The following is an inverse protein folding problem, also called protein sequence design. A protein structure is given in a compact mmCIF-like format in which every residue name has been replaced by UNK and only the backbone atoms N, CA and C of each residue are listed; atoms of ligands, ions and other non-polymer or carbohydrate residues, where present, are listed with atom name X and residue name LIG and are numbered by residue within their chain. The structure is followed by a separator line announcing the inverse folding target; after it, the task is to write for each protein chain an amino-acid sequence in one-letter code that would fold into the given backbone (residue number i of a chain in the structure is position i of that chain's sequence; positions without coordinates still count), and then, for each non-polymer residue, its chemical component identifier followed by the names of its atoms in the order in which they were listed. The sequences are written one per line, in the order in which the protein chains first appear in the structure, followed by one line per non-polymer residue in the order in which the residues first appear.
data_IF_855939554936
#
_entry.id   IF_855939554936
#
_cell.length_a   1.000
_cell.length_b   1.000
_cell.length_c   1.000
_cell.angle_alpha   90.00
_cell.angle_beta   90.00
_cell.angle_gamma   90.00
#
_symmetry.space_group_name_H-M   'P 1'
#
loop_
_entity.id
_entity.type
_entity.pdbx_description
1 polymer ?
#
# COMPACT_ATOMS: atom_id res chain seq x y z
N UNK A 1 -18.30 -13.38 18.41
CA UNK A 1 -19.51 -13.54 18.91
C UNK A 1 -20.75 -14.07 18.54
N UNK A 2 -20.94 -14.46 17.45
CA UNK A 2 -21.91 -15.73 16.83
C UNK A 2 -21.88 -16.92 17.33
N UNK A 3 -21.19 -17.55 17.94
CA UNK A 3 -21.14 -18.72 18.43
C UNK A 3 -22.02 -19.22 19.74
N UNK A 4 -22.16 -18.01 20.29
CA UNK A 4 -23.10 -18.60 21.78
C UNK A 4 -24.55 -18.84 21.44
N UNK A 5 -25.11 -18.85 20.28
CA UNK A 5 -26.37 -19.10 20.48
C UNK A 5 -27.19 -20.56 19.67
N UNK A 6 -26.23 -21.54 19.57
CA UNK A 6 -26.41 -22.71 18.55
C UNK A 6 -27.26 -23.57 19.74
N UNK A 7 -28.09 -23.45 20.61
CA UNK A 7 -29.04 -24.74 21.15
C UNK A 7 -28.97 -25.75 20.25
N UNK A 8 -28.54 -27.34 21.25
CA UNK A 8 -28.73 -28.41 20.73
C UNK A 8 -29.99 -28.96 19.62
N UNK A 9 -29.92 -28.56 19.19
CA UNK A 9 -31.18 -28.82 17.88
C UNK A 9 -31.12 -30.30 17.38
N UNK A 10 -29.52 -30.71 17.56
CA UNK A 10 -29.85 -32.25 17.08
C UNK A 10 -28.31 -32.97 18.13
N UNK A 11 -28.98 -33.69 18.88
CA UNK A 11 -28.62 -35.25 19.77
C UNK A 11 -26.56 -35.01 19.66
N UNK A 12 -26.10 -34.23 18.97
CA UNK A 12 -24.56 -34.18 19.18
C UNK A 12 -23.80 -33.25 19.80
N UNK A 13 -22.47 -33.50 20.40
CA UNK A 13 -22.30 -32.48 21.19
C UNK A 13 -21.53 -30.85 19.74
N UNK A 14 -22.18 -29.45 20.00
CA UNK A 14 -21.66 -28.62 19.17
C UNK A 14 -20.18 -28.86 19.16
N UNK A 15 -19.27 -28.99 19.98
CA UNK A 15 -18.23 -29.41 20.12
C UNK A 15 -17.40 -30.39 18.88
N UNK A 16 -17.96 -31.53 18.18
CA UNK A 16 -17.96 -32.18 17.11
C UNK A 16 -18.25 -31.78 16.11
N UNK A 17 -19.22 -31.26 16.10
CA UNK A 17 -19.32 -30.47 14.55
C UNK A 17 -18.62 -29.10 14.42
N UNK A 18 -18.23 -28.65 15.25
CA UNK A 18 -16.95 -27.46 14.66
C UNK A 18 -15.48 -27.99 14.74
N UNK A 19 -15.55 -28.83 15.41
CA UNK A 19 -14.53 -29.77 14.69
C UNK A 19 -13.87 -30.15 13.74
N UNK A 20 -15.28 -30.75 13.17
CA UNK A 20 -15.20 -31.70 11.65
C UNK A 20 -15.06 -30.41 10.71
N UNK A 21 -16.08 -29.16 10.49
CA UNK A 21 -16.30 -27.99 9.99
C UNK A 21 -14.61 -27.53 10.04
N UNK A 22 -14.27 -27.51 11.24
CA UNK A 22 -12.95 -26.63 11.04
C UNK A 22 -11.41 -27.76 10.11
N UNK A 23 -12.10 -28.77 10.28
CA UNK A 23 -11.14 -29.94 9.68
C UNK A 23 -11.71 -29.85 8.48
N UNK A 24 -12.55 -29.18 7.38
CA UNK A 24 -12.53 -29.30 6.19
C UNK A 24 -12.38 -27.90 5.56
N UNK A 25 -12.52 -26.81 6.33
CA UNK A 25 -11.73 -25.51 6.51
C UNK A 25 -10.20 -25.73 6.13
N UNK A 26 -9.52 -26.53 6.67
CA UNK A 26 -7.93 -26.22 6.91
C UNK A 26 -7.64 -26.95 5.71
N UNK A 27 -8.15 -28.16 5.52
CA UNK A 27 -7.96 -28.92 4.39
C UNK A 27 -8.41 -28.37 3.03
N UNK A 28 -9.40 -27.48 2.89
CA UNK A 28 -9.70 -26.69 1.45
C UNK A 28 -9.14 -25.41 2.07
N UNK A 29 -8.72 -24.88 2.76
CA UNK A 29 -7.40 -24.00 2.65
C UNK A 29 -6.16 -24.62 2.23
N UNK A 30 -5.71 -25.33 2.72
CA UNK A 30 -4.32 -26.14 2.34
C UNK A 30 -4.52 -26.14 0.55
N UNK A 31 -5.33 -26.73 0.31
CA UNK A 31 -5.60 -26.37 -1.32
C UNK A 31 -5.25 -25.01 -2.02
N UNK A 32 -5.63 -24.32 -1.22
CA UNK A 32 -6.24 -23.17 -1.61
C UNK A 32 -8.02 -23.18 -2.84
N UNK A 33 -8.68 -24.12 -1.88
CA UNK A 33 -10.21 -23.74 -2.57
C UNK A 33 -11.16 -22.96 -1.48
N UNK A 34 -11.97 -22.42 -2.62
CA UNK A 34 -12.76 -21.59 -2.25
C UNK A 34 -14.06 -22.25 -2.29
N UNK A 35 -14.41 -23.11 -2.84
CA UNK A 35 -15.39 -24.32 -3.25
C UNK A 35 -14.89 -25.75 -3.04
N UNK A 36 -16.11 -26.46 -3.09
CA UNK A 36 -15.94 -27.96 -2.06
C UNK A 36 -17.08 -28.76 -2.25
N UNK A 37 -16.96 -30.19 -2.65
CA UNK A 37 -17.76 -30.68 -3.32
C UNK A 37 -18.55 -31.71 -1.72
N UNK A 38 -19.63 -32.35 -2.26
CA UNK A 38 -20.34 -33.29 -1.55
C UNK A 38 -19.40 -34.30 -0.92
N UNK A 39 -18.08 -34.70 -1.08
CA UNK A 39 -16.72 -35.70 -1.32
C UNK A 39 -16.52 -35.24 -0.18
N UNK A 40 -16.07 -34.22 0.08
CA UNK A 40 -15.53 -33.63 0.61
C UNK A 40 -15.71 -33.21 2.13
N UNK A 41 -17.56 -32.82 1.82
CA UNK A 41 -18.34 -33.07 3.14
C UNK A 41 -17.79 -34.32 4.19
N UNK A 42 -18.04 -35.60 3.07
CA UNK A 42 -17.81 -36.37 3.51
C UNK A 42 -16.41 -37.05 4.02
N UNK A 43 -15.67 -37.23 3.55
CA UNK A 43 -14.66 -36.87 3.94
C UNK A 43 -14.52 -36.41 5.92
N UNK A 44 -14.65 -35.91 5.81
CA UNK A 44 -14.86 -34.79 7.16
C UNK A 44 -15.17 -35.81 7.72
N UNK A 45 -16.42 -36.55 7.60
CA UNK A 45 -17.58 -37.34 8.32
C UNK A 45 -18.77 -36.20 8.47
N UNK A 46 -18.89 -35.41 7.79
CA UNK A 46 -19.93 -34.65 8.10
C UNK A 46 -21.05 -34.90 6.51
N UNK A 47 -22.56 -35.04 7.67
CA UNK A 47 -23.57 -35.40 6.68
C UNK A 47 -24.17 -34.68 5.96
N UNK A 48 -24.11 -34.70 4.72
CA UNK A 48 -24.87 -33.59 3.87
C UNK A 48 -26.19 -33.59 3.88
N UNK A 49 -27.36 -34.08 4.28
CA UNK A 49 -28.50 -33.28 5.10
C UNK A 49 -28.47 -32.49 6.14
N UNK A 50 -27.09 -32.88 6.82
CA UNK A 50 -27.17 -32.07 8.39
C UNK A 50 -26.50 -30.63 7.60
N UNK A 51 -25.27 -30.51 7.15
CA UNK A 51 -24.95 -29.41 6.09
C UNK A 51 -25.54 -28.65 5.48
N UNK A 52 -27.08 -29.17 5.11
CA UNK A 52 -27.79 -28.40 4.47
C UNK A 52 -28.86 -27.73 5.62
N UNK A 53 -28.98 -28.58 6.37
CA UNK A 53 -29.95 -27.43 7.67
C UNK A 53 -28.96 -26.92 8.92
N UNK A 54 -27.85 -27.08 8.84
CA UNK A 54 -26.89 -25.81 9.50
C UNK A 54 -26.89 -24.46 8.15
N UNK A 55 -26.90 -25.20 6.88
CA UNK A 55 -26.92 -23.52 6.26
C UNK A 55 -28.37 -22.59 6.07
N UNK A 56 -29.55 -23.45 6.84
CA UNK A 56 -30.20 -22.83 6.79
C UNK A 56 -30.55 -22.22 8.42
N UNK A 57 -30.13 -22.91 9.54
CA UNK A 57 -29.95 -22.55 10.64
C UNK A 57 -28.52 -21.33 11.30
N UNK A 58 -27.66 -21.73 10.68
CA UNK A 58 -26.37 -20.67 11.00
C UNK A 58 -26.27 -19.84 10.33
N UNK A 59 -27.17 -18.95 9.94
CA UNK A 59 -27.16 -18.13 8.94
C UNK A 59 -25.90 -17.78 8.07
N UNK A 60 -25.86 -19.08 7.09
CA UNK A 60 -24.67 -18.76 5.96
C UNK A 60 -23.38 -19.16 6.18
N UNK A 61 -22.82 -20.52 6.76
CA UNK A 61 -21.54 -20.68 6.79
C UNK A 61 -21.14 -21.40 5.71
N UNK A 62 -22.24 -21.94 4.72
CA UNK A 62 -22.22 -22.66 3.11
C UNK A 62 -23.03 -22.06 2.55
N UNK A 63 -22.73 -21.64 1.90
CA UNK A 63 -23.52 -21.58 0.28
C UNK A 63 -23.45 -22.75 -0.40
N UNK A 64 -24.89 -23.13 -1.37
CA UNK A 64 -25.20 -24.07 -2.01
C UNK A 64 -25.32 -23.37 -3.15
N UNK A 65 -24.27 -23.63 -4.41
CA UNK A 65 -24.72 -23.35 -5.91
C UNK A 65 -25.30 -24.36 -6.37
N UNK A 66 -26.00 -24.24 -7.31
CA UNK A 66 -26.45 -25.52 -8.54
C UNK A 66 -25.30 -25.16 -9.72
N UNK A 67 -24.41 -25.56 -10.05
CA UNK A 67 -23.56 -25.54 -11.19
C UNK A 67 -23.97 -26.26 -12.31
N UNK A 68 -23.53 -25.90 -13.69
CA UNK A 68 -23.67 -26.82 -14.68
C UNK A 68 -23.52 -28.25 -14.74
N UNK A 69 -22.07 -28.78 -13.54
CA UNK A 69 -22.09 -29.83 -13.44
C UNK A 69 -23.35 -30.47 -12.80
N UNK A 70 -23.32 -31.67 -12.57
CA UNK A 70 -24.58 -32.56 -12.12
C UNK A 70 -24.38 -33.03 -10.31
N UNK A 71 -23.28 -32.08 -10.14
CA UNK A 71 -22.47 -32.24 -8.28
C UNK A 71 -23.13 -31.19 -7.28
N UNK A 72 -23.38 -31.48 -6.23
CA UNK A 72 -23.73 -29.89 -5.52
C UNK A 72 -22.38 -28.97 -4.59
N UNK A 73 -22.40 -27.71 -4.95
CA UNK A 73 -21.08 -27.12 -4.75
C UNK A 73 -21.22 -26.81 -3.40
N UNK A 74 -20.48 -25.95 -2.75
CA UNK A 74 -20.25 -25.42 -1.97
C UNK A 74 -19.53 -24.61 -1.32
N UNK A 75 -19.85 -23.26 -0.63
CA UNK A 75 -18.85 -22.92 -0.29
C UNK A 75 -18.98 -22.08 1.09
N UNK A 76 -17.72 -21.77 1.62
CA UNK A 76 -18.00 -20.90 3.30
C UNK A 76 -18.45 -19.18 2.71
N UNK A 77 -19.32 -18.77 3.50
CA UNK A 77 -20.23 -17.92 3.32
C UNK A 77 -19.36 -16.60 3.07
N UNK A 78 -18.15 -16.75 3.83
CA UNK A 78 -16.97 -15.30 3.68
C UNK A 78 -15.54 -16.77 3.75
N UNK A 79 -14.61 -15.83 2.97
CA UNK A 79 -13.25 -16.98 2.98
C UNK A 79 -12.59 -16.89 4.46
N UNK A 80 -13.26 -15.44 4.77
CA UNK A 80 -12.42 -14.86 6.90
C UNK A 80 -13.42 -16.32 7.41
N UNK A 81 -14.32 -17.17 7.42
CA UNK A 81 -15.05 -18.23 8.19
C UNK A 81 -14.29 -19.18 7.85
N UNK A 82 -13.85 -19.60 6.73
CA UNK A 82 -13.16 -20.65 6.57
C UNK A 82 -11.48 -20.08 7.40
N UNK A 83 -11.24 -19.32 7.06
CA UNK A 83 -9.38 -18.97 7.27
C UNK A 83 -9.68 -19.00 9.26
N UNK A 84 -10.62 -18.65 10.10
CA UNK A 84 -10.92 -18.69 11.64
C UNK A 84 -10.89 -20.46 12.10
N UNK A 85 -12.30 -20.74 11.36
CA UNK A 85 -12.25 -22.56 11.25
C UNK A 85 -11.16 -23.23 11.25
N UNK A 86 -10.92 -23.11 10.25
CA UNK A 86 -8.94 -23.92 9.75
C UNK A 86 -8.23 -23.42 11.07
N UNK A 87 -8.14 -21.97 11.49
CA UNK A 87 -7.07 -22.18 12.72
C UNK A 87 -7.73 -22.49 13.69
N UNK A 88 -9.26 -22.42 14.10
CA UNK A 88 -9.37 -23.46 15.53
C UNK A 88 -9.29 -24.29 15.32
N UNK A 89 -9.40 -25.21 14.48
CA UNK A 89 -9.08 -26.75 13.88
C UNK A 89 -7.56 -26.66 14.53
N UNK A 90 -6.61 -26.29 13.66
CA UNK A 90 -5.00 -26.70 13.92
C UNK A 90 -4.79 -26.04 15.70
N UNK A 91 -5.70 -24.84 16.02
CA UNK A 91 -5.16 -25.02 17.47
C UNK A 91 -6.02 -26.08 18.70
N UNK A 92 -6.68 -26.69 18.09
CA UNK A 92 -7.59 -27.47 19.12
C UNK A 92 -6.86 -28.92 19.02
N UNK A 93 -7.03 -29.48 17.64
CA UNK A 93 -6.13 -30.47 17.37
C UNK A 93 -4.55 -30.46 17.56
N UNK A 94 -3.70 -29.41 17.83
CA UNK A 94 -2.48 -29.45 18.69
C UNK A 94 -2.70 -29.40 20.32
N UNK A 95 -3.70 -29.19 21.01
CA UNK A 95 -4.28 -29.32 21.78
C UNK A 95 -4.64 -30.78 22.31
N UNK A 96 -5.12 -31.31 22.05
CA UNK A 96 -5.81 -32.43 21.88
C UNK A 96 -4.54 -33.17 22.23
N UNK A 97 -4.32 -33.57 20.84
CA UNK A 97 -3.47 -34.88 20.51
C UNK A 97 -1.81 -34.59 20.46
N UNK A 98 -1.33 -32.95 20.89
CA UNK A 98 0.15 -32.73 20.67
C UNK A 98 0.47 -33.11 19.56
N UNK A 99 -0.16 -32.94 18.70
CA UNK A 99 0.31 -33.06 17.07
C UNK A 99 0.19 -31.85 16.02
N UNK A 100 1.11 -30.94 15.62
CA UNK A 100 1.03 -29.97 14.53
C UNK A 100 0.02 -30.21 13.23
N UNK A 101 -1.15 -30.12 12.85
CA UNK A 101 -1.78 -30.37 11.50
C UNK A 101 -0.87 -30.42 10.02
N UNK A 102 0.64 -30.00 10.44
CA UNK A 102 0.76 -29.67 9.37
C UNK A 102 2.10 -30.76 9.32
N UNK A 103 1.85 -32.32 10.39
CA UNK A 103 3.29 -33.07 10.43
C UNK A 103 2.59 -34.50 10.11
N UNK A 104 2.85 -35.57 9.09
CA UNK A 104 2.37 -36.58 8.85
C UNK A 104 1.83 -37.62 9.85
N UNK A 105 1.38 -38.04 9.62
CA UNK A 105 0.25 -39.17 10.70
C UNK A 105 1.51 -40.10 11.48
N UNK A 106 2.39 -39.98 10.78
CA UNK A 106 3.89 -40.99 10.99
C UNK A 106 5.05 -40.34 11.87
N UNK A 107 4.96 -39.42 12.37
CA UNK A 107 5.49 -38.44 13.29
C UNK A 107 5.33 -38.84 14.77
N UNK A 108 5.52 -39.65 15.63
CA UNK A 108 5.68 -39.86 17.00
C UNK A 108 5.51 -38.35 17.45
N UNK A 109 4.57 -38.48 18.59
CA UNK A 109 4.53 -37.44 19.68
C UNK A 109 5.64 -37.30 20.13
N UNK A 110 6.45 -35.99 20.48
CA UNK A 110 7.15 -35.64 21.13
C UNK A 110 6.89 -35.97 22.86
N UNK A 111 7.92 -36.76 23.42
CA UNK A 111 7.43 -37.07 24.85
C UNK A 111 7.55 -35.88 25.71
N UNK A 112 8.23 -34.69 25.34
CA UNK A 112 8.59 -33.43 25.77
C UNK A 112 7.45 -32.13 25.86
N UNK A 113 6.52 -32.14 26.88
CA UNK A 113 5.78 -31.27 27.07
C UNK A 113 5.13 -30.56 26.13
N UNK A 114 3.80 -29.76 25.93
CA UNK A 114 2.90 -29.23 25.32
C UNK A 114 4.18 -27.89 24.70
N UNK A 115 4.23 -27.71 23.60
CA UNK A 115 4.90 -26.14 22.90
C UNK A 115 4.17 -26.10 21.82
N UNK A 116 3.51 -25.24 22.28
CA UNK A 116 2.25 -24.68 21.18
C UNK A 116 3.43 -23.89 20.26
N UNK A 117 4.77 -23.52 20.65
CA UNK A 117 5.35 -23.25 19.64
C UNK A 117 5.78 -23.75 18.15
N UNK A 118 5.97 -24.97 18.16
CA UNK A 118 6.07 -25.69 17.36
C UNK A 118 4.82 -25.83 16.09
N UNK A 119 3.87 -25.39 16.71
CA UNK A 119 3.00 -25.86 15.27
C UNK A 119 2.57 -23.87 15.26
N UNK A 120 3.35 -22.95 15.37
CA UNK A 120 2.85 -21.60 15.23
C UNK A 120 4.31 -21.45 14.38
N UNK A 121 5.59 -22.20 14.15
CA UNK A 121 6.65 -22.02 13.74
C UNK A 121 6.19 -22.49 11.95
N UNK A 122 5.95 -23.44 12.18
CA UNK A 122 4.95 -24.40 10.89
C UNK A 122 4.47 -23.51 10.32
N UNK A 123 3.13 -22.68 10.82
CA UNK A 123 2.11 -22.14 10.23
C UNK A 123 2.95 -20.86 9.72
N UNK A 124 3.92 -20.08 10.37
CA UNK A 124 4.75 -18.77 9.65
C UNK A 124 5.61 -19.32 8.61
N UNK A 125 6.44 -20.39 8.95
CA UNK A 125 6.94 -20.95 7.44
C UNK A 125 6.03 -21.18 6.07
N UNK A 126 5.06 -21.56 6.97
CA UNK A 126 3.72 -21.67 5.49
C UNK A 126 3.41 -20.43 4.91
N UNK A 127 2.94 -19.73 5.70
CA UNK A 127 2.65 -18.24 5.38
C UNK A 127 3.73 -17.40 4.78
N UNK A 128 4.80 -17.32 5.12
CA UNK A 128 6.07 -16.77 4.67
C UNK A 128 6.29 -17.08 3.16
N UNK A 129 6.03 -18.94 3.06
CA UNK A 129 6.51 -19.24 1.78
C UNK A 129 4.92 -19.36 0.69
N UNK A 130 4.09 -19.01 1.34
CA UNK A 130 2.62 -18.33 0.22
C UNK A 130 2.74 -17.22 -0.76
N UNK A 131 2.43 -17.47 -1.64
CA UNK A 131 2.64 -16.54 -2.86
C UNK A 131 1.36 -15.62 -2.77
N UNK A 132 0.32 -15.88 -2.71
CA UNK A 132 -0.65 -14.91 -2.57
C UNK A 132 -1.35 -14.17 -0.79
N UNK A 133 -0.49 -14.61 0.14
CA UNK A 133 -1.02 -14.47 1.48
C UNK A 133 -2.68 -14.61 1.87
N UNK A 134 -3.08 -16.06 1.16
CA UNK A 134 -3.92 -16.79 1.51
C UNK A 134 -4.08 -17.38 3.02
N UNK A 135 -2.66 -17.68 3.45
CA UNK A 135 -2.84 -17.95 4.62
C UNK A 135 -2.43 -17.08 5.90
N UNK A 136 -2.69 -15.75 5.73
CA UNK A 136 -1.87 -14.58 6.00
C UNK A 136 -3.52 -14.27 7.49
N UNK A 137 -4.53 -14.26 7.00
CA UNK A 137 -5.35 -14.06 8.13
C UNK A 137 -5.76 -15.48 9.30
N UNK A 138 -5.82 -17.05 8.52
CA UNK A 138 -5.10 -17.90 9.30
C UNK A 138 -4.51 -18.02 10.09
N UNK A 139 -2.95 -17.55 9.98
CA UNK A 139 -1.78 -17.13 11.04
C UNK A 139 -2.20 -16.45 11.84
N UNK A 140 -3.01 -15.12 11.41
CA UNK A 140 -3.65 -14.24 12.96
C UNK A 140 -4.15 -14.96 14.10
N UNK A 141 -5.52 -15.70 13.07
CA UNK A 141 -6.23 -15.92 14.35
C UNK A 141 -5.69 -17.17 14.64
N UNK A 142 -4.74 -17.89 14.51
CA UNK A 142 -3.76 -19.25 15.37
C UNK A 142 -2.92 -18.34 16.34
N UNK A 143 -2.58 -17.20 16.40
CA UNK A 143 -1.80 -16.79 17.18
C UNK A 143 -2.64 -15.73 18.18
N UNK A 144 -3.98 -15.52 17.79
CA UNK A 144 -4.99 -14.93 18.74
C UNK A 144 -4.97 -15.95 20.16
N UNK A 145 -5.82 -16.88 18.81
CA UNK A 145 -5.96 -18.43 20.23
C UNK A 145 -5.31 -18.02 21.22
N UNK A 146 -3.97 -18.18 21.33
CA UNK A 146 -2.71 -18.51 21.95
C UNK A 146 -3.45 -17.40 23.42
N UNK A 147 -3.88 -16.03 22.91
CA UNK A 147 -4.03 -15.05 24.27
C UNK A 147 -4.95 -15.42 25.23
N UNK A 148 -3.91 -15.07 26.52
CA UNK A 148 -5.06 -15.41 27.81
C UNK A 148 -6.76 -15.49 27.67
N UNK A 149 -7.06 -14.06 27.13
CA UNK A 149 -8.54 -13.85 26.69
C UNK A 149 -9.20 -14.56 25.94
N UNK A 150 -8.88 -15.13 24.37
CA UNK A 150 -9.15 -15.65 23.99
C UNK A 150 -8.98 -17.44 24.85
N UNK A 151 -8.36 -17.85 25.17
CA UNK A 151 -8.12 -19.07 25.85
C UNK A 151 -9.16 -19.36 26.83
N UNK A 152 -9.91 -18.26 27.60
CA UNK A 152 -10.70 -18.37 28.70
C UNK A 152 -12.24 -18.48 27.72
N UNK A 153 -12.42 -18.00 26.74
CA UNK A 153 -13.20 -18.20 26.03
C UNK A 153 -13.66 -19.43 25.56
N UNK A 154 -12.56 -20.00 24.78
CA UNK A 154 -12.45 -21.27 24.58
C UNK A 154 -12.53 -22.51 25.75
N UNK A 155 -12.15 -22.20 26.80
CA UNK A 155 -12.28 -23.22 28.03
C UNK A 155 -13.91 -23.74 27.99
N UNK A 156 -14.56 -23.07 27.74
CA UNK A 156 -16.32 -23.29 27.69
C UNK A 156 -16.61 -23.94 26.97
N UNK A 157 -16.20 -24.46 25.73
CA UNK A 157 -16.72 -25.33 24.68
C UNK A 157 -15.47 -26.11 25.14
N UNK A 158 -14.84 -26.90 25.95
CA UNK A 158 -13.66 -28.15 25.48
C UNK A 158 -13.07 -28.22 27.63
N UNK A 159 -13.56 -29.67 27.42
CA UNK A 159 -13.56 -30.23 28.34
C UNK A 159 -12.17 -30.75 28.81
N UNK A 160 -11.20 -29.96 28.53
CA UNK A 160 -9.76 -29.95 29.05
C UNK A 160 -9.17 -29.18 30.36
N UNK A 161 -7.97 -29.68 30.78
CA UNK A 161 -7.51 -29.66 31.89
C UNK A 161 -6.23 -28.07 31.24
N UNK A 162 -6.60 -27.31 31.54
CA UNK A 162 -5.91 -26.16 29.99
C UNK A 162 -4.61 -25.67 31.17
N UNK A 163 -3.43 -26.09 30.24
CA UNK A 163 -2.24 -25.71 30.52
C UNK A 163 -2.26 -24.11 30.25
N UNK A 164 -1.13 -23.39 31.03
CA UNK A 164 -1.00 -21.92 30.72
C UNK A 164 -0.08 -22.12 28.87
N UNK A 165 -0.18 -21.14 27.86
CA UNK A 165 0.07 -21.99 26.92
C UNK A 165 1.52 -20.40 27.07
N UNK A 166 2.96 -20.92 26.82
CA UNK A 166 3.87 -19.55 26.68
C UNK A 166 3.87 -19.36 25.18
N UNK A 167 4.22 -18.54 24.93
CA UNK A 167 4.26 -17.85 23.55
C UNK A 167 6.15 -16.93 23.29
N UNK A 168 6.75 -17.00 24.17
CA UNK A 168 7.89 -16.31 23.93
C UNK A 168 9.07 -17.19 23.33
N UNK A 169 9.15 -18.40 22.76
CA UNK A 169 9.06 -19.01 21.19
C UNK A 169 8.71 -18.29 20.62
N UNK A 170 7.66 -18.29 20.17
CA UNK A 170 6.61 -18.23 18.99
C UNK A 170 7.18 -16.58 18.47
N UNK A 171 7.40 -15.51 19.48
CA UNK A 171 7.72 -14.34 19.83
C UNK A 171 9.63 -14.18 18.83
N UNK A 172 10.23 -14.61 19.83
CA UNK A 172 11.35 -15.10 19.56
C UNK A 172 11.75 -15.15 17.28
N UNK A 173 10.77 -16.15 17.66
CA UNK A 173 10.67 -16.81 16.11
C UNK A 173 10.31 -15.77 14.92
N UNK A 174 9.22 -15.04 15.24
CA UNK A 174 8.67 -14.25 14.61
C UNK A 174 9.29 -12.93 14.64
N UNK A 175 10.09 -12.32 15.43
CA UNK A 175 11.35 -11.34 15.31
C UNK A 175 12.05 -11.83 14.33
N UNK A 176 12.80 -13.32 14.44
CA UNK A 176 13.58 -13.65 13.96
C UNK A 176 13.65 -13.38 12.09
N UNK A 177 12.11 -13.79 11.71
CA UNK A 177 11.70 -13.79 10.51
C UNK A 177 11.37 -12.28 10.08
N UNK A 178 11.33 -11.21 11.01
CA UNK A 178 11.26 -9.95 10.24
C UNK A 178 12.43 -9.61 9.96
N UNK A 179 13.97 -9.51 10.71
CA UNK A 179 15.10 -8.92 11.05
C UNK A 179 16.01 -10.16 9.54
N UNK A 180 15.32 -11.29 8.71
CA UNK A 180 15.43 -11.38 7.10
C UNK A 180 15.04 -10.55 6.77
N UNK A 181 14.51 -9.26 7.00
CA UNK A 181 13.96 -8.68 5.98
C UNK A 181 13.26 -8.91 4.30
N UNK A 182 11.63 -9.50 4.89
CA UNK A 182 11.10 -10.13 3.68
C UNK A 182 10.66 -8.98 3.10
N UNK A 183 9.59 -9.05 2.62
CA UNK A 183 8.65 -8.15 1.71
C UNK A 183 8.18 -7.67 2.86
N UNK A 184 7.72 -5.53 2.17
CA UNK A 184 6.88 -4.98 3.47
C UNK A 184 5.76 -5.68 4.10
N UNK A 185 4.57 -6.43 2.73
CA UNK A 185 3.32 -7.24 3.20
C UNK A 185 3.84 -8.03 4.33
N UNK A 186 4.99 -9.35 4.16
CA UNK A 186 5.03 -10.21 4.96
C UNK A 186 5.45 -9.57 6.26
N UNK A 187 6.36 -8.53 6.52
CA UNK A 187 6.56 -7.76 7.68
C UNK A 187 5.65 -7.33 8.05
N UNK A 188 4.77 -7.09 8.11
CA UNK A 188 3.55 -6.19 8.21
C UNK A 188 2.66 -7.37 8.81
N UNK A 189 1.83 -8.46 8.42
CA UNK A 189 1.65 -9.22 8.97
C UNK A 189 2.00 -10.36 9.50
N UNK A 190 3.41 -10.05 9.77
CA UNK A 190 4.46 -10.61 11.13
C UNK A 190 4.00 -10.15 12.24
N UNK A 191 4.31 -8.72 11.65
CA UNK A 191 3.87 -7.69 13.15
C UNK A 191 2.34 -7.77 13.45
N UNK A 192 1.28 -7.89 12.75
CA UNK A 192 -0.24 -8.64 13.14
C UNK A 192 0.09 -9.58 14.12
N UNK A 193 0.75 -10.53 14.11
CA UNK A 193 0.81 -12.00 14.74
C UNK A 193 1.69 -11.67 15.95
N UNK A 194 2.24 -10.63 15.83
CA UNK A 194 2.73 -10.30 17.65
C UNK A 194 1.71 -9.56 18.02
N UNK A 195 1.20 -8.60 17.80
CA UNK A 195 0.06 -7.86 18.24
C UNK A 195 -1.09 -8.77 18.46
N UNK A 196 -1.21 -9.37 17.83
CA UNK A 196 -2.32 -10.97 18.22
C UNK A 196 -2.08 -11.39 19.19
N UNK A 197 -0.57 -11.82 19.60
CA UNK A 197 0.12 -12.53 21.05
C UNK A 197 0.16 -11.67 21.91
N UNK A 198 -0.27 -10.47 22.00
CA UNK A 198 -0.38 -9.49 22.91
C UNK A 198 1.42 -8.56 22.94
N UNK A 199 2.35 -9.08 22.47
CA UNK A 199 3.39 -8.34 22.21
C UNK A 199 3.21 -6.58 22.13
N UNK A 200 2.78 -5.68 22.38
CA UNK A 200 2.87 -4.33 22.32
C UNK A 200 4.12 -3.56 22.55
N UNK A 201 4.96 -4.31 23.03
CA UNK A 201 6.15 -3.49 23.42
C UNK A 201 6.21 -2.69 22.47
N UNK A 202 6.75 -2.91 21.10
CA UNK A 202 7.45 -2.57 20.24
C UNK A 202 6.43 -0.98 19.73
N UNK A 203 5.05 -1.34 19.69
CA UNK A 203 4.40 0.30 19.33
C UNK A 203 4.42 0.77 20.21
N UNK A 204 4.47 0.75 21.51
CA UNK A 204 4.69 1.53 22.77
C UNK A 204 5.89 2.03 22.45
N UNK A 205 7.05 1.91 22.02
CA UNK A 205 8.32 2.07 21.82
C UNK A 205 8.30 3.27 20.56
N UNK A 206 7.85 2.97 19.63
CA UNK A 206 7.84 3.86 18.13
C UNK A 206 6.70 4.95 18.49
N UNK A 207 5.62 4.54 19.11
CA UNK A 207 4.61 5.71 19.55
C UNK A 207 5.16 6.85 20.28
N UNK A 208 6.03 6.28 21.10
CA UNK A 208 7.23 7.48 22.05
C UNK A 208 8.16 8.35 21.24
N UNK A 209 9.01 7.41 20.40
CA UNK A 209 9.50 8.25 19.13
C UNK A 209 8.67 9.04 18.10
N UNK A 210 7.63 8.65 17.84
CA UNK A 210 6.31 9.50 17.21
C UNK A 210 6.50 10.95 17.62
N UNK A 211 5.81 10.27 18.98
CA UNK A 211 5.28 11.69 20.05
C UNK A 211 6.93 12.64 19.97
N UNK A 212 7.90 12.05 20.32
CA UNK A 212 8.93 13.19 20.82
C UNK A 212 9.83 13.64 19.56
N UNK A 213 9.53 13.46 18.22
CA UNK A 213 9.49 14.05 17.10
C UNK A 213 11.04 13.52 16.49
N UNK A 214 11.54 12.12 17.01
CA UNK A 214 12.87 11.98 17.38
C UNK A 214 13.11 10.79 16.32
N UNK A 215 12.37 10.34 15.73
CA UNK A 215 12.40 10.00 14.67
C UNK A 215 13.40 9.58 13.52
N UNK A 216 13.25 11.09 13.30
CA UNK A 216 14.51 11.20 11.84
C UNK A 216 16.00 11.31 12.85
N UNK A 217 16.41 10.90 13.77
CA UNK A 217 17.83 10.89 14.44
C UNK A 217 17.66 9.25 14.93
N UNK A 218 16.66 8.47 14.85
CA UNK A 218 16.52 6.78 15.74
C UNK A 218 17.22 6.38 14.09
N UNK A 219 17.72 5.08 14.33
CA UNK A 219 18.01 3.83 13.21
C UNK A 219 17.15 3.23 13.78
N UNK A 220 16.23 3.12 13.01
CA UNK A 220 14.66 1.69 13.17
C UNK A 220 15.53 0.46 13.09
N UNK A 221 15.13 -0.54 14.06
CA UNK A 221 15.22 -1.70 13.08
C UNK A 221 13.98 -2.54 12.18
N UNK A 222 14.13 -3.19 11.87
CA UNK A 222 13.26 -3.90 11.07
C UNK A 222 11.89 -4.24 11.19
N UNK A 223 11.98 -4.80 12.49
CA UNK A 223 10.72 -4.75 13.41
C UNK A 223 10.12 -3.66 13.92
N UNK A 224 10.88 -2.52 14.10
CA UNK A 224 10.36 -1.15 14.43
C UNK A 224 9.51 -0.62 13.41
N UNK A 225 10.24 -0.49 12.14
CA UNK A 225 10.03 -0.47 10.79
C UNK A 225 8.62 -1.06 10.75
N UNK A 226 7.94 -1.76 10.83
CA UNK A 226 6.92 -2.98 11.02
C UNK A 226 5.77 -2.30 11.55
N UNK A 227 6.13 -2.17 13.09
CA UNK A 227 5.57 -1.63 14.02
C UNK A 227 5.25 -0.13 13.51
N UNK A 228 5.97 0.80 13.03
CA UNK A 228 5.75 2.29 12.48
C UNK A 228 4.38 2.49 11.19
N UNK A 229 4.73 1.20 10.27
CA UNK A 229 3.89 0.87 9.27
C UNK A 229 2.44 0.71 9.85
N UNK A 230 2.24 -0.18 10.50
CA UNK A 230 1.17 -0.91 11.16
C UNK A 230 0.47 0.40 11.91
N UNK A 231 1.68 1.27 13.15
CA UNK A 231 0.58 2.41 13.75
C UNK A 231 0.33 3.61 12.64
N UNK A 232 0.92 3.98 11.26
CA UNK A 232 0.46 4.71 10.35
C UNK A 232 -0.92 4.16 9.71
N UNK A 233 -0.87 2.94 9.37
CA UNK A 233 -1.96 2.53 8.33
C UNK A 233 -3.16 2.21 9.78
N UNK A 234 -2.79 1.72 10.85
CA UNK A 234 -4.10 1.95 11.67
C UNK A 234 -4.54 3.03 12.25
N UNK A 235 -4.10 4.22 12.38
CA UNK A 235 -4.53 5.29 12.89
C UNK A 235 -5.48 5.96 12.08
N UNK A 236 -6.44 6.37 12.58
CA UNK A 236 -7.67 7.53 12.65
C UNK A 236 -7.49 8.51 11.48
N UNK A 237 -6.04 8.58 11.77
CA UNK A 237 -6.03 9.73 10.81
C UNK A 237 -5.82 9.76 9.09
N UNK A 238 -6.52 10.59 8.70
CA UNK A 238 -6.40 10.62 7.12
C UNK A 238 -5.28 10.68 6.86
N UNK A 239 -4.47 9.49 5.86
CA UNK A 239 -3.38 9.25 5.46
C UNK A 239 -3.21 9.85 3.96
N UNK A 240 -3.96 10.83 3.99
CA UNK A 240 -4.10 11.53 2.29
C UNK A 240 -2.87 12.33 2.17
N UNK A 241 -1.89 12.78 2.69
CA UNK A 241 -0.75 13.61 3.03
C UNK A 241 0.35 13.07 3.51
N UNK A 242 1.13 12.05 2.94
CA UNK A 242 2.43 11.48 3.42
C UNK A 242 3.64 12.42 3.01
N UNK A 243 4.38 12.87 4.25
CA UNK A 243 5.40 13.76 4.20
C UNK A 243 6.96 12.55 4.61
N UNK A 244 7.46 12.35 3.20
CA UNK A 244 9.05 11.05 4.06
C UNK A 244 9.76 11.38 4.49
N UNK A 245 10.22 13.25 4.29
CA UNK A 245 11.31 13.76 5.03
C UNK A 245 10.87 13.43 6.31
N UNK A 246 9.63 13.72 7.21
CA UNK A 246 9.65 13.75 8.60
C UNK A 246 10.56 12.16 9.02
N UNK A 247 10.96 10.95 8.21
CA UNK A 247 11.03 9.66 8.45
C UNK A 247 12.61 9.52 7.89
N UNK A 248 13.06 10.11 7.91
CA UNK A 248 14.71 10.17 7.35
C UNK A 248 14.69 9.67 6.28
N UNK A 249 14.16 10.07 4.67
CA UNK A 249 14.81 10.37 3.58
C UNK A 249 15.43 9.24 2.87
N UNK A 250 15.82 8.26 4.21
CA UNK A 250 16.92 7.18 3.33
C UNK A 250 16.23 6.23 2.52
N UNK A 251 16.82 5.54 1.66
CA UNK A 251 16.05 3.93 0.66
C UNK A 251 15.83 3.36 1.29
N UNK A 252 16.44 3.32 2.68
CA UNK A 252 15.63 1.96 3.39
C UNK A 252 14.11 2.51 3.97
N UNK A 253 13.73 3.39 4.13
CA UNK A 253 12.52 4.11 4.68
C UNK A 253 11.62 4.06 3.16
N UNK A 254 12.26 4.71 2.43
CA UNK A 254 10.78 4.30 1.14
C UNK A 254 10.88 3.10 0.83
N UNK A 255 11.40 2.15 1.29
CA UNK A 255 11.62 0.81 1.16
C UNK A 255 10.18 0.36 2.08
N UNK A 256 10.93 0.58 3.40
CA UNK A 256 9.82 0.02 4.54
C UNK A 256 8.65 0.58 4.05
N UNK A 257 8.36 1.70 3.87
CA UNK A 257 7.12 3.02 3.96
C UNK A 257 6.13 2.52 2.84
N UNK A 258 6.86 1.74 2.17
CA UNK A 258 5.92 1.71 0.05
C UNK A 258 4.83 1.21 0.70
N UNK A 259 4.14 0.27 1.37
CA UNK A 259 2.65 -0.16 1.93
C UNK A 259 1.96 1.27 1.73
N UNK A 260 2.58 2.37 2.54
CA UNK A 260 1.32 3.67 2.85
C UNK A 260 2.27 4.77 1.48
N UNK A 261 3.05 4.46 0.72
CA UNK A 261 2.89 4.89 -0.33
C UNK A 261 2.13 5.14 -1.40
N UNK A 262 1.56 3.76 -1.32
CA UNK A 262 0.83 2.93 -2.24
C UNK A 262 -0.55 3.60 -2.43
N UNK A 263 -1.13 3.83 -0.70
CA UNK A 263 -2.74 4.16 -0.29
C UNK A 263 -2.56 5.52 -0.03
N UNK A 264 -1.65 6.40 -0.09
CA UNK A 264 -1.52 7.98 0.02
C UNK A 264 -1.93 8.96 -1.34
N UNK A 265 -2.72 9.94 -1.14
CA UNK A 265 -2.73 10.87 -2.51
C UNK A 265 -1.85 11.60 -2.54
N UNK A 266 -0.80 11.91 -1.88
CA UNK A 266 -0.15 12.95 -1.57
C UNK A 266 1.60 12.37 -0.88
N UNK A 267 2.40 12.56 -2.32
CA UNK A 267 3.46 12.00 -1.61
C UNK A 267 4.85 13.07 -1.31
N UNK A 268 5.05 13.10 -0.31
CA UNK A 268 6.19 15.22 -0.27
C UNK A 268 7.38 13.91 -0.07
N UNK A 269 8.42 14.38 -1.00
CA UNK A 269 9.74 13.60 -0.73
C UNK A 269 11.15 14.85 -0.97
N UNK A 270 10.85 15.86 -0.14
CA UNK A 270 11.66 17.13 -0.58
C UNK A 270 12.60 16.79 0.21
N UNK A 271 13.94 17.16 -0.41
CA UNK A 271 15.93 17.79 -0.65
C UNK A 271 16.09 16.34 0.49
N UNK A 272 15.40 15.08 -0.45
CA UNK A 272 15.75 13.63 -0.03
C UNK A 272 16.90 13.35 -1.51
N UNK A 273 17.81 12.85 -0.62
CA UNK A 273 18.47 12.02 -1.73
C UNK A 273 17.99 10.64 -2.29
N UNK A 274 17.45 10.66 -3.74
CA UNK A 274 17.02 9.15 -3.73
C UNK A 274 18.02 8.64 -4.50
N UNK A 275 18.06 7.30 -4.27
CA UNK A 275 18.93 6.35 -5.39
C UNK A 275 18.19 5.97 -6.44
N UNK A 276 18.88 5.26 -7.69
CA UNK A 276 18.11 4.76 -8.55
C UNK A 276 17.18 3.93 -8.04
N UNK A 277 17.35 2.84 -6.91
CA UNK A 277 16.09 1.95 -6.75
C UNK A 277 15.28 2.59 -5.93
N UNK A 278 15.19 3.62 -5.20
CA UNK A 278 14.13 4.25 -4.80
C UNK A 278 13.17 4.56 -6.23
N UNK A 279 13.57 5.76 -6.93
CA UNK A 279 13.67 5.89 -8.60
C UNK A 279 12.09 5.01 -8.89
N UNK A 280 13.41 3.87 -9.23
CA UNK A 280 12.40 2.59 -9.55
C UNK A 280 11.57 1.99 -9.10
N UNK A 281 10.95 2.49 -7.45
CA UNK A 281 9.95 2.08 -6.50
C UNK A 281 8.73 2.86 -6.81
N UNK A 282 9.34 4.15 -6.75
CA UNK A 282 8.17 5.55 -7.15
C UNK A 282 7.65 4.88 -8.33
N UNK A 283 8.31 4.39 -9.39
CA UNK A 283 7.99 4.67 -10.86
C UNK A 283 6.78 2.92 -11.10
N UNK A 284 7.30 2.10 -10.06
CA UNK A 284 6.45 1.01 -10.13
C UNK A 284 5.11 1.40 -8.95
N UNK A 285 4.88 2.28 -7.71
CA UNK A 285 4.19 2.97 -7.02
C UNK A 285 3.12 3.68 -8.17
N UNK A 286 3.65 4.06 -9.26
CA UNK A 286 2.85 5.29 -10.00
C UNK A 286 2.10 4.26 -11.57
N UNK A 287 3.05 3.24 -12.10
CA UNK A 287 2.44 2.29 -12.50
C UNK A 287 1.38 1.25 -12.38
N UNK A 288 1.24 1.37 -11.10
CA UNK A 288 0.25 0.72 -10.36
C UNK A 288 -1.41 0.85 -10.27
N UNK A 289 -2.18 -0.04 -10.96
CA UNK A 289 -3.60 0.31 -11.21
C UNK A 289 -4.19 1.10 -9.50
N UNK A 290 -3.43 0.24 -8.70
CA UNK A 290 -4.15 0.21 -7.11
C UNK A 290 -3.79 1.54 -6.60
N UNK A 291 -2.59 2.42 -7.28
CA UNK A 291 -2.36 3.26 -6.68
C UNK A 291 -3.12 4.92 -6.47
N UNK A 292 -3.42 5.20 -5.56
CA UNK A 292 -4.12 6.60 -5.14
C UNK A 292 -3.79 7.89 -5.38
N UNK A 293 -2.19 7.70 -5.58
CA UNK A 293 -1.54 8.68 -6.03
C UNK A 293 -1.73 9.85 -6.70
N UNK A 294 -2.20 10.98 -6.67
CA UNK A 294 -2.23 12.62 -7.28
C UNK A 294 -1.57 13.06 -7.34
N UNK A 295 -0.61 13.32 -6.15
CA UNK A 295 0.36 14.28 -5.78
C UNK A 295 2.09 13.78 -5.51
N UNK A 296 2.90 14.15 -6.27
CA UNK A 296 4.47 13.97 -6.03
C UNK A 296 5.14 15.43 -5.90
N UNK A 297 5.44 15.63 -5.03
CA UNK A 297 6.79 16.41 -4.56
C UNK A 297 8.11 16.08 -4.44
N UNK A 298 8.95 16.11 -4.96
CA UNK A 298 10.16 16.03 -5.40
C UNK A 298 11.46 17.06 -5.02
N UNK A 299 10.91 18.00 -4.44
CA UNK A 299 11.22 19.53 -4.42
C UNK A 299 12.62 19.10 -3.93
N UNK A 300 13.72 19.68 -4.47
CA UNK A 300 14.79 20.12 -3.36
C UNK A 300 15.70 19.00 -3.64
N UNK A 301 14.92 17.87 -4.43
CA UNK A 301 15.62 16.51 -3.90
C UNK A 301 16.69 16.37 -5.71
N UNK A 302 18.02 15.41 -5.34
CA UNK A 302 19.45 15.68 -6.44
C UNK A 302 18.64 14.96 -7.68
N UNK A 303 18.40 15.03 -8.67
CA UNK A 303 17.81 14.07 -9.69
C UNK A 303 18.66 13.80 -11.14
N UNK A 304 19.50 12.75 -10.81
CA UNK A 304 20.60 12.98 -12.33
C UNK A 304 19.48 12.17 -13.42
N UNK A 305 19.98 12.39 -14.25
CA UNK A 305 19.01 12.40 -15.22
C UNK A 305 18.70 10.67 -15.54
N UNK A 306 19.42 9.64 -15.41
CA UNK A 306 18.68 8.37 -15.30
C UNK A 306 17.92 8.09 -14.02
N UNK A 307 17.56 8.56 -13.26
CA UNK A 307 16.93 8.78 -12.12
C UNK A 307 15.61 9.27 -12.58
N UNK A 308 15.73 10.24 -13.64
CA UNK A 308 14.54 11.33 -13.76
C UNK A 308 13.92 10.25 -15.22
N UNK A 309 15.05 9.75 -15.89
CA UNK A 309 14.25 8.88 -17.03
C UNK A 309 13.32 7.73 -16.70
N UNK A 310 13.50 7.13 -15.49
CA UNK A 310 13.25 6.29 -14.58
C UNK A 310 11.68 6.72 -14.31
N UNK A 311 11.69 7.60 -13.79
CA UNK A 311 10.29 8.64 -13.18
C UNK A 311 8.98 8.78 -14.32
N UNK A 312 10.13 9.13 -15.60
CA UNK A 312 9.31 9.59 -17.28
C UNK A 312 8.93 8.47 -17.58
N UNK A 313 9.32 7.03 -17.83
CA UNK A 313 8.96 5.77 -18.04
C UNK A 313 7.29 5.56 -17.35
N UNK A 314 7.29 5.76 -16.03
CA UNK A 314 6.27 6.05 -15.18
C UNK A 314 4.94 6.99 -15.66
N UNK A 315 5.39 8.03 -15.22
CA UNK A 315 4.37 9.39 -16.24
C UNK A 315 4.15 9.09 -17.51
N UNK A 316 4.48 8.23 -18.37
CA UNK A 316 4.18 7.53 -19.91
C UNK A 316 2.89 6.65 -19.81
N UNK A 317 2.97 5.61 -18.45
CA UNK A 317 1.55 5.01 -18.13
C UNK A 317 0.36 5.43 -18.41
N UNK A 318 -0.51 4.84 -19.29
CA UNK A 318 -1.68 5.09 -18.86
C UNK A 318 -2.58 4.42 -17.71
N UNK A 319 -2.12 4.00 -16.51
CA UNK A 319 -2.32 3.47 -15.51
C UNK A 319 -1.89 4.44 -14.49
N UNK A 320 -1.04 5.64 -15.02
CA UNK A 320 -0.57 6.87 -13.96
C UNK A 320 -1.83 7.56 -13.67
N UNK A 321 -2.05 7.70 -12.76
CA UNK A 321 -3.30 8.92 -12.05
C UNK A 321 -2.27 10.66 -11.75
N UNK A 322 -1.35 10.50 -11.44
CA UNK A 322 -0.47 11.53 -11.28
C UNK A 322 -1.11 13.33 -11.81
N UNK A 323 -1.82 13.75 -10.72
CA UNK A 323 -1.97 15.46 -11.29
C UNK A 323 -1.28 16.40 -11.02
N UNK A 324 -0.60 16.32 -10.07
CA UNK A 324 0.68 17.00 -9.15
C UNK A 324 1.87 16.94 -9.69
N UNK A 325 2.90 17.09 -10.34
CA UNK A 325 4.65 16.98 -10.23
C UNK A 325 5.00 18.16 -9.79
N UNK A 326 5.59 18.03 -8.71
CA UNK A 326 6.92 19.29 -7.83
C UNK A 326 7.74 18.84 -8.20
N UNK A 327 8.96 19.50 -9.10
CA UNK A 327 10.38 19.14 -9.50
C UNK A 327 11.19 20.33 -9.21
N UNK A 328 10.68 21.50 -8.41
CA UNK A 328 11.58 22.54 -8.14
C UNK A 328 13.11 22.49 -7.68
N UNK A 329 13.92 22.73 -8.03
CA UNK A 329 15.29 23.00 -7.48
C UNK A 329 15.85 21.61 -7.36
N UNK A 330 15.37 20.85 -8.23
CA UNK A 330 15.88 19.15 -8.39
C UNK A 330 17.66 19.30 -9.21
N UNK A 331 18.05 20.61 -9.43
CA UNK A 331 18.96 20.40 -10.54
C UNK A 331 19.15 19.70 -11.58
N UNK A 332 17.75 19.59 -12.46
CA UNK A 332 17.87 19.30 -13.62
C UNK A 332 18.04 20.06 -14.92
N UNK A 333 19.33 19.39 -15.28
CA UNK A 333 20.16 20.31 -16.66
C UNK A 333 18.79 20.14 -17.82
N UNK A 334 19.34 20.47 -18.74
CA UNK A 334 18.41 20.13 -20.14
C UNK A 334 17.84 18.81 -20.29
N UNK A 335 18.75 17.76 -20.77
CA UNK A 335 18.37 17.00 -21.24
C UNK A 335 17.40 16.27 -20.02
N UNK A 336 17.40 16.70 -18.96
CA UNK A 336 16.84 16.16 -18.07
C UNK A 336 14.97 16.55 -17.66
N UNK A 337 15.78 17.73 -17.96
CA UNK A 337 14.05 18.59 -18.33
C UNK A 337 13.61 17.91 -19.69
N UNK A 338 13.89 18.04 -20.68
CA UNK A 338 13.43 17.91 -21.75
C UNK A 338 12.74 16.29 -22.01
N UNK A 339 13.61 15.30 -20.79
CA UNK A 339 12.87 14.20 -20.94
C UNK A 339 11.56 14.23 -20.11
N UNK A 340 11.18 14.75 -19.00
CA UNK A 340 10.67 15.18 -18.15
C UNK A 340 9.12 15.82 -18.61
N UNK A 341 9.54 17.16 -19.51
CA UNK A 341 8.72 17.55 -21.10
C UNK A 341 7.76 16.37 -22.25
N UNK A 342 8.79 15.49 -22.43
CA UNK A 342 8.51 14.57 -23.46
C UNK A 342 7.55 13.74 -22.85
N UNK A 343 7.78 13.36 -21.27
CA UNK A 343 6.82 12.63 -20.43
C UNK A 343 5.76 13.32 -20.39
N UNK A 344 5.51 14.34 -20.45
CA UNK A 344 4.43 15.43 -19.64
C UNK A 344 3.61 15.27 -21.52
N UNK A 345 4.40 15.55 -22.21
CA UNK A 345 3.58 15.43 -23.60
C UNK A 345 2.86 14.07 -23.93
N UNK A 346 3.29 12.86 -23.32
CA UNK A 346 2.81 11.93 -23.62
C UNK A 346 1.16 11.41 -22.87
N UNK A 347 1.11 12.17 -21.59
CA UNK A 347 0.32 11.89 -20.52
C UNK A 347 0.31 13.34 -20.07
N UNK A 348 -0.57 14.35 -21.29
CA UNK A 348 -0.56 15.74 -20.54
C UNK A 348 -1.98 15.88 -20.72
N UNK A 349 -2.97 14.95 -20.69
CA UNK A 349 -4.16 14.77 -20.11
C UNK A 349 -4.69 14.57 -18.48
N UNK A 350 -3.49 13.82 -17.93
CA UNK A 350 -4.14 13.79 -16.46
C UNK A 350 -3.44 14.71 -15.13
N UNK A 351 -1.71 15.26 -16.19
CA UNK A 351 -1.09 16.26 -15.00
C UNK A 351 -2.02 17.59 -15.40
N UNK A 352 -2.53 18.05 -13.76
CA UNK A 352 -2.72 19.70 -14.19
C UNK A 352 -2.45 20.54 -13.38
N UNK A 353 -1.02 19.90 -12.37
CA UNK A 353 -0.11 20.80 -12.08
C UNK A 353 1.48 20.59 -12.18
N UNK A 354 2.27 21.25 -12.88
CA UNK A 354 4.02 21.01 -13.33
C UNK A 354 4.98 22.38 -12.62
N UNK A 355 5.35 22.22 -11.50
CA UNK A 355 6.57 23.09 -10.76
C UNK A 355 8.01 22.66 -11.63
N UNK A 356 8.54 23.29 -12.22
CA UNK A 356 9.89 23.23 -13.14
C UNK A 356 10.73 24.38 -12.26
N UNK A 357 10.27 24.81 -11.25
CA UNK A 357 11.68 26.02 -10.67
C UNK A 357 12.56 26.10 -10.40
N UNK A 358 13.56 26.43 -10.56
CA UNK A 358 14.86 26.62 -10.50
C UNK A 358 15.49 25.47 -10.92
N UNK A 359 15.88 24.93 -12.04
CA UNK A 359 16.13 24.31 -13.15
C UNK A 359 17.00 24.38 -14.46
N UNK A 360 17.50 24.17 -15.02
CA UNK A 360 17.97 24.85 -16.22
C UNK A 360 17.13 24.12 -17.77
N UNK A 361 16.29 24.93 -18.24
CA UNK A 361 15.32 24.54 -18.87
C UNK A 361 15.44 25.24 -20.34
N UNK A 362 16.45 26.57 -20.64
CA UNK A 362 16.26 26.93 -21.38
C UNK A 362 15.52 27.10 -22.63
N UNK A 363 15.40 27.98 -23.39
CA UNK A 363 13.80 28.14 -24.42
C UNK A 363 13.69 27.19 -24.93
N UNK A 364 14.99 25.86 -25.70
CA UNK A 364 14.44 25.21 -26.66
C UNK A 364 13.55 23.98 -25.47
N UNK A 365 13.78 23.72 -24.19
CA UNK A 365 13.41 23.03 -23.95
C UNK A 365 10.82 23.72 -23.39
N UNK A 366 11.35 25.19 -23.34
CA UNK A 366 10.26 26.04 -23.41
C UNK A 366 8.91 25.52 -24.52
N UNK A 367 9.89 25.63 -25.78
CA UNK A 367 9.27 25.16 -27.25
C UNK A 367 8.86 24.48 -27.10
N UNK A 368 8.89 23.05 -27.05
CA UNK A 368 8.49 21.72 -26.93
C UNK A 368 7.31 21.56 -25.60
N UNK A 369 7.43 22.11 -24.55
CA UNK A 369 6.66 22.44 -23.82
C UNK A 369 5.02 23.37 -23.94
N UNK A 370 5.76 24.48 -24.91
CA UNK A 370 4.67 25.13 -25.52
C UNK A 370 3.72 24.52 -26.49
N UNK A 371 4.75 23.50 -27.82
CA UNK A 371 3.47 22.79 -28.49
C UNK A 371 2.79 21.87 -27.65
N UNK A 372 3.15 21.30 -26.19
CA UNK A 372 2.29 20.48 -25.51
C UNK A 372 0.56 21.48 -25.24
N UNK A 373 1.37 22.77 -24.78
CA UNK A 373 0.09 23.34 -24.19
C UNK A 373 -0.92 24.00 -25.30
N UNK A 374 -0.61 23.84 -26.66
CA UNK A 374 -1.19 24.21 -27.98
C UNK A 374 -2.03 23.04 -27.93
N UNK A 375 -2.15 22.24 -27.76
CA UNK A 375 -2.84 21.19 -27.86
C UNK A 375 -4.23 21.01 -26.97
N UNK A 376 -5.44 20.72 -27.61
CA UNK A 376 -6.73 20.59 -26.49
C UNK A 376 -7.14 19.60 -25.64
N UNK A 377 -5.91 18.59 -25.59
CA UNK A 377 -5.86 17.34 -24.87
C UNK A 377 -5.16 17.73 -23.74
N UNK A 378 -4.58 18.72 -23.80
CA UNK A 378 -4.05 19.39 -22.44
C UNK A 378 -4.63 19.84 -21.26
N UNK A 379 -4.49 19.20 -20.29
CA UNK A 379 -5.43 19.84 -19.09
C UNK A 379 -4.72 20.48 -18.33
N UNK A 380 -3.36 21.00 -18.16
CA UNK A 380 -2.52 21.80 -17.20
C UNK A 380 -3.23 23.30 -16.73
N UNK A 381 -3.33 23.26 -15.68
CA UNK A 381 -3.98 24.36 -15.07
C UNK A 381 -2.98 25.29 -14.24
N UNK A 382 -2.24 25.02 -13.74
CA UNK A 382 -0.57 25.74 -13.54
C UNK A 382 0.58 25.24 -13.68
N UNK A 383 1.06 26.12 -13.90
CA UNK A 383 2.78 25.95 -14.68
C UNK A 383 3.45 27.26 -13.86
N UNK A 384 4.97 26.74 -13.11
CA UNK A 384 5.67 27.30 -12.79
C UNK A 384 7.04 26.70 -13.25
N UNK A 385 7.73 28.07 -13.65
CA UNK A 385 9.01 27.93 -15.00
C UNK A 385 9.72 29.27 -14.02
N UNK A 386 9.55 29.52 -12.22
CA UNK A 386 10.31 30.84 -11.86
C UNK A 386 11.95 30.21 -11.96
N UNK A 387 12.83 30.91 -12.43
CA UNK A 387 14.10 31.17 -12.45
C UNK A 387 14.67 29.68 -13.17
N UNK A 388 14.39 29.51 -14.38
CA UNK A 388 14.41 28.67 -15.34
C UNK A 388 15.30 28.95 -16.31
N UNK A 389 15.45 30.44 -16.34
CA UNK A 389 17.03 30.61 -17.68
C UNK A 389 15.91 30.57 -18.86
N UNK A 390 15.11 30.65 -18.59
CA UNK A 390 13.90 31.21 -20.02
C UNK A 390 14.30 32.71 -20.21
N UNK A 391 14.37 32.92 -21.97
CA UNK A 391 14.56 34.21 -21.97
C UNK A 391 13.41 34.42 -22.98
N UNK A 392 13.65 35.73 -24.18
CA UNK A 392 12.66 36.07 -24.86
C UNK A 392 12.20 35.33 -25.87
N UNK A 393 12.70 34.46 -26.44
CA UNK A 393 12.28 33.46 -27.29
C UNK A 393 10.89 32.13 -26.52
N UNK A 394 11.23 32.02 -25.49
CA UNK A 394 10.81 31.06 -24.41
C UNK A 394 9.42 31.88 -24.13
N UNK A 395 9.27 33.35 -23.81
CA UNK A 395 8.39 33.99 -23.50
C UNK A 395 7.15 33.59 -24.87
N UNK A 396 8.01 34.15 -26.16
CA UNK A 396 7.15 33.89 -27.08
C UNK A 396 6.11 33.00 -27.69
N UNK A 397 6.88 31.84 -27.19
CA UNK A 397 6.74 30.47 -27.87
C UNK A 397 5.08 30.09 -26.52
N UNK A 398 5.07 30.40 -25.11
CA UNK A 398 4.38 30.34 -24.29
C UNK A 398 3.20 31.42 -24.78
N UNK A 399 3.81 32.96 -24.89
CA UNK A 399 2.51 33.46 -25.53
C UNK A 399 1.48 32.72 -26.74
N UNK A 400 2.05 32.23 -27.20
CA UNK A 400 1.94 31.50 -28.61
C UNK A 400 1.08 30.80 -28.37
N UNK A 401 1.29 29.45 -27.19
CA UNK A 401 0.41 28.75 -26.46
C UNK A 401 -0.87 28.98 -26.06
N UNK A 402 -0.41 30.21 -25.42
CA UNK A 402 -1.69 30.92 -24.51
C UNK A 402 -2.73 31.16 -25.52
N UNK A 403 -2.18 31.70 -27.31
CA UNK A 403 -3.09 31.58 -27.80
C UNK A 403 -4.02 30.80 -28.39
N UNK A 404 -2.90 30.19 -28.65
CA UNK A 404 -3.96 28.84 -29.54
C UNK A 404 -4.60 28.23 -28.41
N UNK A 405 -4.46 27.72 -27.14
CA UNK A 405 -5.60 27.40 -26.25
C UNK A 405 -5.80 28.28 -24.88
N UNK A 406 -6.21 29.02 -25.14
CA UNK A 406 -6.66 30.24 -24.13
C UNK A 406 -7.56 29.64 -22.95
N UNK A 407 -8.16 29.04 -22.61
CA UNK A 407 -8.62 28.22 -21.72
C UNK A 407 -8.47 27.23 -20.61
N UNK A 408 -7.47 26.46 -20.47
CA UNK A 408 -7.11 25.73 -19.99
C UNK A 408 -5.93 26.14 -18.64
N UNK A 409 -5.00 26.93 -18.74
CA UNK A 409 -3.60 27.37 -18.28
C UNK A 409 -4.68 28.70 -17.40
N UNK A 410 -4.72 27.99 -16.07
CA UNK A 410 -5.04 29.48 -14.78
C UNK A 410 -4.17 30.40 -14.17
N UNK A 411 -2.61 29.55 -13.72
CA UNK A 411 -1.82 30.19 -13.06
C UNK A 411 -0.29 30.21 -14.08
N UNK A 412 0.26 30.90 -14.43
CA UNK A 412 1.36 30.56 -15.37
C UNK A 412 2.51 31.47 -14.09
N UNK A 413 3.73 30.93 -13.65
CA UNK A 413 4.71 31.96 -12.74
C UNK A 413 6.11 31.76 -13.71
N UNK A 414 6.37 33.02 -14.41
CA UNK A 414 8.00 33.14 -15.18
C UNK A 414 8.69 34.13 -14.63
N UNK A 415 8.94 34.20 -13.17
CA UNK A 415 9.55 35.17 -11.81
C UNK A 415 10.78 34.61 -12.53
N UNK A 416 11.40 35.58 -11.96
CA UNK A 416 13.17 35.72 -12.14
C UNK A 416 13.67 34.87 -13.76
N UNK A 417 12.93 35.30 -14.41
CA UNK A 417 13.71 34.88 -15.70
C UNK A 417 13.49 36.20 -16.80
N UNK A 418 14.72 36.38 -17.48
CA UNK A 418 14.84 37.28 -18.56
C UNK A 418 14.26 37.43 -19.92
N UNK A 419 13.42 38.04 -19.94
CA UNK A 419 11.95 38.11 -20.74
C UNK A 419 12.25 39.36 -21.60
N UNK A 420 12.92 40.42 -21.38
CA UNK A 420 12.86 41.37 -22.17
C UNK A 420 11.48 42.29 -22.33
N UNK A 421 11.29 43.32 -22.46
CA UNK A 421 10.37 44.23 -22.54
C UNK A 421 8.88 43.66 -23.80
N UNK A 422 9.97 43.32 -24.99
CA UNK A 422 8.98 42.61 -25.99
C UNK A 422 8.46 40.74 -25.70
N UNK A 423 8.98 40.19 -24.50
CA UNK A 423 7.92 39.56 -24.22
C UNK A 423 6.93 39.29 -22.72
N UNK A 424 7.30 40.54 -22.45
CA UNK A 424 6.07 40.63 -22.12
C UNK A 424 4.83 41.35 -22.53
N UNK A 425 5.12 42.19 -23.31
CA UNK A 425 4.31 42.85 -24.19
C UNK A 425 3.30 41.58 -24.35
N UNK A 426 3.85 40.98 -25.22
CA UNK A 426 3.53 39.76 -26.19
C UNK A 426 2.23 38.88 -24.84
N UNK A 427 3.27 38.71 -23.88
CA UNK A 427 2.11 38.07 -22.80
C UNK A 427 0.71 39.06 -21.90
N UNK A 428 0.82 40.73 -22.37
CA UNK A 428 -0.16 40.94 -21.83
C UNK A 428 -1.15 41.83 -23.26
N UNK A 429 -0.59 41.13 -24.58
CA UNK A 429 -1.59 41.40 -25.53
C UNK A 429 -2.98 40.23 -25.13
N UNK A 430 -2.03 38.89 -24.97
CA UNK A 430 -3.25 37.73 -24.93
C UNK A 430 -4.04 37.91 -23.51
N UNK A 431 -3.61 38.30 -22.62
CA UNK A 431 -4.02 38.54 -21.24
C UNK A 431 -5.17 39.44 -21.93
N UNK A 432 -5.37 40.57 -22.54
CA UNK A 432 -6.37 41.23 -23.06
C UNK A 432 -7.65 40.63 -23.83
N UNK A 433 -7.09 39.03 -24.54
CA UNK A 433 -8.20 38.73 -25.13
C UNK A 433 -9.43 37.99 -24.22
N UNK A 434 -10.48 38.47 -24.81
CA UNK A 434 -12.35 37.60 -24.17
C UNK A 434 -12.19 36.25 -23.44
N UNK A 435 -11.25 35.53 -24.49
CA UNK A 435 -11.43 33.83 -24.29
C UNK A 435 -10.10 33.35 -23.15
N UNK A 436 -9.23 34.61 -23.04
CA UNK A 436 -8.01 33.98 -22.27
C UNK A 436 -8.47 33.36 -20.61
N UNK A 437 -8.53 32.66 -20.27
CA UNK A 437 -8.53 31.89 -18.99
C UNK A 437 -7.80 32.42 -17.71
N UNK A 438 -6.44 32.86 -17.90
CA UNK A 438 -5.15 32.87 -17.11
C UNK A 438 -5.92 34.04 -16.19
N UNK A 439 -6.10 33.53 -14.72
CA UNK A 439 -5.94 34.07 -13.39
C UNK A 439 -5.05 34.32 -12.81
N UNK A 440 -4.26 34.52 -13.16
CA UNK A 440 -2.65 34.54 -12.00
C UNK A 440 -1.49 34.56 -13.05
N UNK A 441 -0.69 35.57 -13.28
CA UNK A 441 0.65 36.18 -14.02
C UNK A 441 1.69 35.99 -12.95
N UNK A 442 2.75 35.42 -12.95
CA UNK A 442 3.61 36.28 -11.94
C UNK A 442 5.40 36.33 -12.47
N UNK A 443 5.69 37.89 -12.90
CA UNK A 443 6.58 38.66 -13.70
C UNK A 443 7.33 38.96 -12.73
N UNK A 444 7.41 38.73 -11.35
CA UNK A 444 8.41 38.95 -9.90
C UNK A 444 10.00 39.19 -10.45
N UNK A 445 10.34 40.32 -10.22
CA UNK A 445 11.98 40.10 -10.84
C UNK A 445 12.54 40.10 -12.18
N UNK A 446 11.59 40.04 -13.22
CA UNK A 446 11.93 39.60 -14.51
C UNK A 446 12.94 41.47 -15.01
N UNK A 447 13.62 41.29 -15.69
CA UNK A 447 14.73 42.04 -16.26
C UNK A 447 13.74 43.00 -17.36
N UNK A 448 12.76 44.37 -17.03
CA UNK A 448 12.02 45.39 -17.59
C UNK A 448 12.46 45.88 -17.23
N UNK A 449 12.96 47.03 -18.65
CA UNK A 449 12.63 48.38 -18.50
C UNK A 449 11.53 49.17 -17.70
N UNK A 450 11.93 50.30 -17.64
CA UNK A 450 10.58 51.16 -17.01
C UNK A 450 9.57 51.70 -18.20
N UNK A 451 9.39 51.51 -19.43
CA UNK A 451 8.51 51.54 -20.08
C UNK A 451 7.71 50.46 -20.27
N UNK A 452 7.54 48.94 -19.07
CA UNK A 452 6.56 47.64 -19.43
C UNK A 452 5.79 47.91 -18.42
N UNK A 453 5.98 48.90 -17.14
CA UNK A 453 5.20 49.10 -15.97
C UNK A 453 4.29 49.98 -16.15
#
# INVERSE_FOLDING_TARGET
MAIIFIEPIIGRPLEEIIFKLGKLAFQELEKGNLIFYEEDLRECGINFKVASVYSGVCTQIFREESGLYQGKVFSFVHLTVQEYLAALYAHLSFLMDNMSVFESEQARPSSRGLHISRLHKQAVDRAMNSHNGHLDLFLRFLMGFSQESNQKLLKSLLPFKWRSIKTDDTVKYIRQKIKLNPSPEKSINLFHCLNELGYQHLIEEVQTYLCLKILPKVKLSSDQWAALVFILLTSENDLDIFDLSQYMGSNEALQMLLPIVKVVKQLLIRKCNLTNKSCEMLADVLRSKSSTLQELDLSGSHLQLRKVKQLCLALRSEDCNLENLRLNGCKLNEESCDAVVSAFNSNSASIRELDMSGNQLNDSVVKKLSETLKTQKCKLRVLRLRWCGVKQEGFRDLTTALQANPSHLKELDLSMNTSGDAGVHALCEVLNQPQCRLEVLKLNKCELTHDCC
#
